data_IF_495312557493
#
_entry.id   IF_495312557493
#
_cell.length_a   1.000
_cell.length_b   1.000
_cell.length_c   1.000
_cell.angle_alpha   90.00
_cell.angle_beta   90.00
_cell.angle_gamma   90.00
#
_symmetry.space_group_name_H-M   'P 1'
#
loop_
_entity.id
_entity.type
_entity.pdbx_description
1 polymer ?
#
# COMPACT_ATOMS: atom_id res chain seq x y z
N UNK A 1 -11.26 6.03 22.43
CA UNK A 1 -10.20 7.40 22.92
C UNK A 1 -9.11 7.27 21.19
N UNK A 2 -9.36 8.86 20.62
CA UNK A 2 -8.58 8.90 19.46
C UNK A 2 -6.93 8.42 20.12
N UNK A 3 -5.81 8.34 19.08
CA UNK A 3 -4.67 8.87 19.53
C UNK A 3 -3.87 9.89 18.27
N UNK A 4 -3.48 10.92 18.51
CA UNK A 4 -3.38 11.64 17.67
C UNK A 4 -1.59 11.98 18.26
N UNK A 5 -0.59 12.28 17.33
CA UNK A 5 0.56 12.16 17.16
C UNK A 5 0.93 12.85 16.30
N UNK A 6 2.10 14.05 16.61
CA UNK A 6 2.12 15.34 15.89
C UNK A 6 3.97 14.97 15.59
N UNK A 7 4.00 15.51 14.32
CA UNK A 7 5.71 15.53 13.88
C UNK A 7 5.65 16.85 13.32
N UNK A 8 6.93 17.59 13.91
CA UNK A 8 7.19 19.15 12.60
C UNK A 8 8.66 18.47 11.86
N UNK A 9 8.47 18.60 10.66
CA UNK A 9 9.54 18.61 9.50
C UNK A 9 9.85 20.08 9.20
N UNK A 10 11.10 20.14 9.02
CA UNK A 10 11.70 21.63 9.03
C UNK A 10 12.27 21.12 7.22
N UNK A 11 11.81 21.55 6.28
CA UNK A 11 12.33 20.96 4.63
C UNK A 11 14.04 22.42 4.89
N UNK A 12 14.74 21.88 3.58
CA UNK A 12 15.86 22.21 3.25
C UNK A 12 15.88 23.61 2.70
N UNK A 13 14.52 24.36 2.31
CA UNK A 13 13.92 25.76 2.10
C UNK A 13 13.71 26.44 3.40
N UNK A 14 13.44 26.02 4.54
CA UNK A 14 13.57 26.66 5.54
C UNK A 14 11.77 26.30 6.12
N UNK A 15 10.55 25.99 5.33
CA UNK A 15 9.42 25.69 5.71
C UNK A 15 9.44 24.74 6.88
N UNK A 16 8.63 25.04 7.11
CA UNK A 16 8.15 24.03 8.88
C UNK A 16 6.73 23.36 8.28
N UNK A 17 6.25 22.23 8.60
CA UNK A 17 5.35 21.73 8.57
C UNK A 17 4.72 20.94 10.31
N UNK A 18 3.39 20.69 10.40
CA UNK A 18 3.03 20.13 11.10
C UNK A 18 2.19 18.81 10.55
N UNK A 19 2.55 17.49 10.76
CA UNK A 19 1.83 16.42 10.17
C UNK A 19 0.86 15.82 11.60
N UNK A 20 -0.22 15.90 11.61
CA UNK A 20 -0.91 15.41 12.64
C UNK A 20 -1.88 13.96 11.97
N UNK A 21 -1.33 12.81 12.62
CA UNK A 21 -1.85 11.69 12.75
C UNK A 21 -2.89 11.86 13.41
N UNK A 22 -3.94 10.84 13.24
CA UNK A 22 -4.88 10.64 13.73
C UNK A 22 -6.04 9.36 13.13
N UNK A 23 -6.39 8.83 14.33
CA UNK A 23 -7.21 6.83 14.05
C UNK A 23 -8.96 7.30 13.88
N UNK A 24 -9.63 6.85 13.09
CA UNK A 24 -10.98 7.19 13.17
C UNK A 24 -11.09 5.89 13.93
N UNK A 25 -12.74 5.53 13.86
CA UNK A 25 -13.70 4.51 14.05
C UNK A 25 -13.35 3.10 13.40
N UNK A 26 -12.90 3.25 12.19
CA UNK A 26 -12.85 2.23 11.34
C UNK A 26 -11.76 2.19 10.73
N UNK A 27 -10.71 2.45 12.35
CA UNK A 27 -9.06 2.18 12.15
C UNK A 27 -8.43 2.50 10.49
N UNK A 28 -9.17 3.59 9.93
CA UNK A 28 -8.30 4.64 8.99
C UNK A 28 -8.04 5.95 9.45
N UNK A 29 -6.49 5.57 9.38
CA UNK A 29 -5.77 6.93 9.44
C UNK A 29 -5.77 8.10 8.52
N UNK A 30 -5.55 9.09 8.85
CA UNK A 30 -5.11 10.10 7.75
C UNK A 30 -4.08 10.85 8.78
N UNK A 31 -3.36 11.78 7.88
CA UNK A 31 -1.99 12.72 8.24
C UNK A 31 -3.11 13.90 7.61
N UNK A 32 -3.04 14.94 8.58
CA UNK A 32 -3.70 16.30 8.39
C UNK A 32 -2.34 16.80 8.04
N UNK A 33 -2.34 18.21 7.30
CA UNK A 33 -0.74 18.82 7.17
C UNK A 33 -1.29 20.08 7.38
N UNK A 34 -0.46 20.75 8.36
CA UNK A 34 -0.25 22.26 8.28
C UNK A 34 1.05 22.79 8.49
N UNK A 35 1.48 24.07 8.16
CA UNK A 35 2.27 24.43 7.28
C UNK A 35 1.93 25.57 8.67
N UNK A 36 3.39 25.60 9.13
CA UNK A 36 3.32 26.51 10.55
C UNK A 36 4.87 27.96 10.02
N UNK A 37 3.59 29.34 10.01
CA UNK A 37 4.17 30.70 9.36
C UNK A 37 4.46 31.46 11.30
N UNK A 38 5.72 31.38 11.45
CA UNK A 38 5.43 32.34 12.72
C UNK A 38 4.99 31.53 13.60
N UNK A 39 4.79 30.11 14.11
CA UNK A 39 4.08 29.60 14.73
C UNK A 39 2.25 29.18 14.91
N UNK A 40 1.99 30.55 13.89
CA UNK A 40 0.63 30.00 13.57
C UNK A 40 0.33 28.85 12.40
N UNK A 41 -0.53 27.85 12.63
CA UNK A 41 -0.73 26.70 11.89
C UNK A 41 -2.10 27.38 10.48
N UNK A 42 -1.51 26.73 9.19
CA UNK A 42 -2.53 26.89 8.33
C UNK A 42 -2.41 25.60 7.35
N UNK A 43 -3.79 25.36 7.37
CA UNK A 43 -4.38 23.93 6.77
C UNK A 43 -3.70 23.85 5.52
N UNK A 44 -2.72 22.85 4.85
CA UNK A 44 -2.43 22.43 3.72
C UNK A 44 -3.37 21.69 3.34
N UNK A 45 -3.74 20.26 3.46
CA UNK A 45 -4.66 19.10 2.92
C UNK A 45 -4.38 17.58 3.94
N UNK A 46 -4.74 16.76 3.56
CA UNK A 46 -4.78 15.46 4.49
C UNK A 46 -4.47 14.24 3.34
N UNK A 47 -3.75 13.57 3.96
CA UNK A 47 -3.63 12.13 3.34
C UNK A 47 -4.32 10.95 3.86
N UNK A 48 -4.43 9.88 3.32
CA UNK A 48 -5.11 8.48 4.02
C UNK A 48 -4.00 8.04 4.30
N UNK A 49 -2.71 8.16 5.04
CA UNK A 49 -1.73 7.59 5.86
C UNK A 49 -1.57 7.35 7.08
N UNK A 50 -0.73 6.50 7.64
CA UNK A 50 0.09 6.32 9.01
C UNK A 50 1.67 6.67 8.85
N UNK A 51 2.20 7.25 10.02
CA UNK A 51 3.29 6.57 10.28
C UNK A 51 3.56 5.32 11.55
N UNK A 52 3.91 4.75 11.46
CA UNK A 52 4.08 3.35 11.89
C UNK A 52 5.53 3.72 12.74
N UNK A 53 6.04 3.95 13.70
CA UNK A 53 7.23 3.18 14.44
C UNK A 53 8.65 4.77 14.08
N UNK A 54 7.66 5.89 13.15
CA UNK A 54 8.36 6.73 12.79
C UNK A 54 9.20 7.32 14.29
N UNK A 55 10.88 7.68 14.22
CA UNK A 55 11.81 7.89 15.42
C UNK A 55 12.23 9.45 14.82
N UNK A 56 12.58 9.65 13.45
CA UNK A 56 13.21 10.72 13.00
C UNK A 56 12.58 10.85 11.41
N UNK A 57 12.23 11.71 11.03
CA UNK A 57 11.33 12.36 9.99
C UNK A 57 12.52 13.05 9.40
N UNK A 58 13.29 13.07 8.75
CA UNK A 58 13.77 13.41 7.57
C UNK A 58 12.77 13.94 6.48
N UNK A 59 12.23 14.92 6.32
CA UNK A 59 11.40 15.72 5.35
C UNK A 59 12.04 14.98 3.83
N UNK A 60 13.11 14.97 3.41
CA UNK A 60 13.40 14.40 2.05
C UNK A 60 13.49 13.20 1.91
N UNK A 61 12.77 12.14 3.11
CA UNK A 61 13.17 10.44 3.14
C UNK A 61 11.87 9.89 4.05
N UNK A 62 10.79 9.63 4.43
CA UNK A 62 10.45 9.37 5.04
C UNK A 62 9.56 8.18 4.85
N UNK A 63 9.06 7.00 5.93
CA UNK A 63 8.06 5.80 5.61
C UNK A 63 6.67 6.21 5.76
N UNK A 64 5.79 5.88 5.07
CA UNK A 64 4.46 5.82 5.98
C UNK A 64 3.98 4.89 4.99
N UNK A 65 2.66 4.21 5.94
CA UNK A 65 2.02 3.19 5.75
C UNK A 65 0.71 3.84 5.24
N UNK A 66 0.04 2.46 4.20
CA UNK A 66 -1.58 2.87 3.79
C UNK A 66 -2.59 1.35 3.86
N UNK A 67 -3.61 1.69 4.27
CA UNK A 67 -4.14 0.43 4.57
C UNK A 67 -4.76 -0.01 2.70
N UNK A 68 -4.65 -1.00 2.13
CA UNK A 68 -4.83 -1.84 0.96
C UNK A 68 -5.66 -3.01 0.71
N UNK A 69 -6.97 -2.60 0.15
CA UNK A 69 -7.72 -3.67 0.19
C UNK A 69 -7.51 -4.19 -1.56
N UNK A 70 -6.27 -5.04 -1.81
CA UNK A 70 -5.66 -5.67 -2.63
C UNK A 70 -5.47 -7.55 -2.37
N UNK A 71 -6.67 -8.10 -2.70
CA UNK A 71 -6.38 -9.62 -2.95
C UNK A 71 -6.37 -10.16 -1.20
N UNK A 72 -7.10 -8.65 -0.11
CA UNK A 72 -7.16 -8.91 1.31
C UNK A 72 -6.90 -7.48 1.50
N UNK A 73 -6.55 -7.45 3.11
CA UNK A 73 -6.42 -5.99 3.25
C UNK A 73 -5.16 -6.38 4.14
N UNK A 74 -4.04 -5.27 3.76
CA UNK A 74 -2.89 -5.40 4.20
C UNK A 74 -2.29 -3.75 4.22
N UNK A 75 -1.31 -3.74 5.30
CA UNK A 75 -0.32 -2.54 5.31
C UNK A 75 0.65 -2.94 4.63
N UNK A 76 0.61 -2.15 3.40
CA UNK A 76 1.61 -1.56 2.42
C UNK A 76 2.27 0.55 2.75
N UNK A 77 3.71 0.04 2.39
CA UNK A 77 4.22 1.29 2.96
C UNK A 77 5.40 1.76 1.52
N UNK A 78 5.54 2.62 1.26
CA UNK A 78 6.00 3.53 0.51
C UNK A 78 6.94 4.23 1.71
N UNK A 79 8.33 4.81 0.20
CA UNK A 79 8.95 6.32 0.85
C UNK A 79 8.67 7.54 0.12
N UNK A 80 8.35 8.99 1.12
CA UNK A 80 7.85 9.79 0.66
C UNK A 80 8.68 11.17 1.15
N UNK A 81 8.69 11.70 0.81
CA UNK A 81 9.06 13.36 0.83
C UNK A 81 8.07 14.86 0.82
N UNK A 82 8.44 15.59 1.52
CA UNK A 82 7.94 16.62 1.23
C UNK A 82 7.40 17.14 0.13
N UNK A 83 6.52 17.64 -0.80
CA UNK A 83 6.42 17.91 -1.82
C UNK A 83 6.48 19.61 -1.79
N UNK A 84 6.34 20.57 -3.06
CA UNK A 84 5.93 22.05 -2.93
C UNK A 84 5.05 22.42 -2.31
N UNK A 85 3.74 21.65 -1.83
CA UNK A 85 2.59 22.06 -1.62
C UNK A 85 2.84 22.06 0.17
N UNK A 86 3.79 21.10 0.16
CA UNK A 86 4.07 20.40 1.98
C UNK A 86 2.85 19.21 2.43
N UNK A 87 2.59 18.39 1.57
CA UNK A 87 2.13 17.18 1.13
C UNK A 87 3.32 16.02 0.83
N UNK A 88 2.78 14.83 1.57
CA UNK A 88 3.81 13.80 1.05
C UNK A 88 3.33 13.32 -0.30
N UNK A 89 4.49 13.13 -0.51
CA UNK A 89 4.58 12.87 -2.00
C UNK A 89 5.41 11.42 -2.27
N UNK A 90 5.42 10.59 -3.53
CA UNK A 90 5.74 9.76 -3.29
C UNK A 90 6.96 8.84 -4.66
N UNK A 91 7.76 8.58 -4.97
CA UNK A 91 8.53 8.48 -6.59
C UNK A 91 8.35 6.87 -6.61
N UNK A 92 7.87 6.34 -5.60
CA UNK A 92 7.76 4.63 -5.27
C UNK A 92 6.11 4.25 -6.46
N UNK A 93 6.48 3.57 -7.12
CA UNK A 93 5.33 2.98 -7.99
C UNK A 93 4.78 2.09 -6.90
N UNK A 94 5.25 1.15 -6.46
CA UNK A 94 4.67 0.76 -5.50
C UNK A 94 4.62 0.36 -4.01
N UNK A 95 3.83 -0.30 -3.36
CA UNK A 95 3.59 -0.27 -2.06
C UNK A 95 4.36 -1.94 -2.21
N UNK A 96 5.10 -1.88 -0.68
CA UNK A 96 5.63 -3.04 -0.10
C UNK A 96 4.96 -3.75 1.07
N UNK A 97 4.63 -4.50 0.69
CA UNK A 97 3.62 -5.41 2.06
C UNK A 97 4.78 -6.16 2.68
N UNK A 98 4.71 -6.26 4.25
CA UNK A 98 5.82 -6.88 4.98
C UNK A 98 5.33 -8.25 5.18
N UNK A 99 3.89 -8.43 5.64
CA UNK A 99 3.46 -9.08 6.30
C UNK A 99 2.12 -9.44 5.39
N UNK A 100 1.80 -10.76 4.98
CA UNK A 100 0.42 -11.51 4.67
C UNK A 100 0.52 -12.44 4.69
N UNK A 101 -0.87 -12.94 4.60
CA UNK A 101 -1.31 -14.12 4.58
C UNK A 101 -0.99 -15.45 3.74
N UNK A 102 -1.14 -16.27 3.33
CA UNK A 102 -0.90 -17.37 2.05
C UNK A 102 -2.56 -17.19 1.56
N UNK A 103 -2.48 -16.75 0.70
CA UNK A 103 -3.74 -17.61 -0.47
C UNK A 103 -3.42 -18.45 -1.11
N UNK A 104 -4.56 -19.21 -1.49
CA UNK A 104 -4.34 -20.51 -2.01
C UNK A 104 -5.63 -20.06 -3.25
N UNK A 105 -4.75 -20.46 -4.33
CA UNK A 105 -6.09 -20.61 -5.45
C UNK A 105 -6.96 -21.80 -4.97
N UNK A 106 -8.03 -21.96 -6.30
CA UNK A 106 -8.88 -22.74 -6.32
C UNK A 106 -9.11 -23.28 -7.51
N UNK A 107 -8.06 -22.26 -8.54
CA UNK A 107 -7.95 -22.89 -10.04
C UNK A 107 -6.87 -22.27 -10.92
N UNK A 108 -6.67 -22.48 -11.87
CA UNK A 108 -5.66 -22.28 -12.39
C UNK A 108 -5.47 -20.75 -12.80
N UNK A 109 -4.23 -20.17 -12.63
CA UNK A 109 -4.49 -18.44 -13.12
C UNK A 109 -3.23 -18.22 -13.78
N UNK A 110 -3.97 -17.53 -14.62
CA UNK A 110 -2.80 -16.81 -15.65
C UNK A 110 -1.68 -15.83 -14.83
N UNK A 111 -0.79 -15.75 -15.11
CA UNK A 111 0.10 -14.90 -14.16
C UNK A 111 1.63 -14.74 -14.83
N UNK A 112 2.04 -13.14 -14.75
CA UNK A 112 3.37 -13.04 -15.71
C UNK A 112 5.00 -13.61 -14.16
N UNK A 113 5.60 -14.48 -14.43
CA UNK A 113 6.58 -15.04 -13.44
C UNK A 113 7.61 -13.70 -13.57
N UNK A 114 8.06 -13.49 -12.53
CA UNK A 114 9.31 -11.89 -12.15
C UNK A 114 10.57 -12.86 -12.00
N UNK A 115 11.41 -13.06 -13.46
CA UNK A 115 12.46 -13.36 -13.01
C UNK A 115 13.49 -12.96 -12.19
N UNK A 116 14.65 -13.63 -11.59
CA UNK A 116 15.57 -13.19 -11.05
C UNK A 116 16.57 -11.97 -11.73
N UNK A 117 16.74 -12.11 -12.97
CA UNK A 117 17.34 -11.17 -13.98
C UNK A 117 16.30 -9.72 -14.48
N UNK A 118 15.54 -9.63 -14.14
CA UNK A 118 14.29 -8.91 -14.57
C UNK A 118 13.49 -8.94 -15.72
N UNK A 119 13.84 -10.35 -16.03
CA UNK A 119 12.63 -10.77 -17.41
C UNK A 119 11.48 -11.17 -17.24
N UNK A 120 10.63 -10.68 -17.40
CA UNK A 120 8.95 -11.34 -17.12
C UNK A 120 7.95 -12.32 -18.33
N UNK A 121 8.00 -13.28 -17.94
CA UNK A 121 7.51 -14.61 -18.61
C UNK A 121 5.89 -15.39 -18.54
N UNK A 122 4.85 -15.05 -19.17
CA UNK A 122 3.52 -15.48 -18.92
C UNK A 122 3.65 -17.05 -18.69
N UNK A 123 2.80 -17.87 -17.67
CA UNK A 123 3.13 -18.98 -17.43
C UNK A 123 1.13 -18.71 -16.62
N UNK A 124 0.64 -20.12 -16.79
CA UNK A 124 -0.42 -20.69 -15.87
C UNK A 124 0.44 -21.50 -15.03
N UNK A 125 -0.05 -20.99 -13.39
CA UNK A 125 0.05 -21.31 -11.99
C UNK A 125 -1.26 -22.57 -12.10
N UNK A 126 -0.97 -23.67 -11.77
CA UNK A 126 -1.90 -24.87 -11.02
C UNK A 126 -2.23 -24.29 -9.96
N UNK A 127 -4.33 -24.52 -9.92
CA UNK A 127 -4.75 -24.73 -8.93
C UNK A 127 -4.19 -25.27 -7.72
N UNK A 128 -4.31 -24.69 -6.69
CA UNK A 128 -3.72 -25.51 -4.99
C UNK A 128 -2.07 -24.78 -4.57
N UNK A 129 -2.07 -23.75 -6.14
CA UNK A 129 -0.78 -22.79 -5.40
C UNK A 129 -1.00 -21.64 -4.45
N UNK A 130 -0.13 -22.00 -3.73
CA UNK A 130 0.16 -20.48 -2.82
C UNK A 130 0.44 -19.64 -2.81
N UNK A 131 0.19 -17.88 -2.41
CA UNK A 131 0.87 -17.02 -3.13
C UNK A 131 0.75 -15.99 -1.76
N UNK A 132 1.85 -15.64 -1.52
CA UNK A 132 1.91 -14.78 -0.45
C UNK A 132 2.27 -13.04 -0.93
N UNK A 133 1.19 -12.12 -1.21
CA UNK A 133 1.56 -11.01 -1.32
C UNK A 133 2.23 -10.37 -1.07
N UNK A 134 3.39 -9.28 -1.66
CA UNK A 134 4.52 -8.93 -1.18
C UNK A 134 4.65 -7.36 -1.61
N UNK A 135 4.14 -6.94 -3.16
CA UNK A 135 3.78 -5.88 -3.23
C UNK A 135 2.56 -5.87 -4.32
N UNK A 136 2.47 -4.05 -4.55
CA UNK A 136 1.42 -4.42 -5.33
C UNK A 136 1.45 -2.47 -5.15
N UNK A 137 0.54 -1.89 -6.66
CA UNK A 137 0.15 -0.56 -7.13
C UNK A 137 -1.04 -0.49 -6.16
N UNK A 138 -1.47 -1.00 -5.62
CA UNK A 138 -2.49 -0.97 -5.17
C UNK A 138 -4.25 -0.71 -6.11
N UNK A 139 -3.69 -1.07 -7.59
CA UNK A 139 -4.78 -0.55 -8.68
C UNK A 139 -5.00 -1.81 -9.92
N UNK A 140 -3.60 -2.11 -10.10
CA UNK A 140 -3.67 -3.08 -11.40
C UNK A 140 -2.77 -4.06 -11.33
N UNK A 141 -2.44 -4.25 -10.35
CA UNK A 141 -1.67 -5.32 -9.88
C UNK A 141 -1.21 -5.99 -8.09
N UNK A 142 -1.09 -7.53 -8.56
CA UNK A 142 -0.19 -7.78 -6.91
C UNK A 142 0.83 -8.74 -7.34
N UNK A 143 2.04 -8.69 -7.23
CA UNK A 143 3.18 -9.36 -6.83
C UNK A 143 3.27 -10.37 -5.48
N UNK A 144 3.50 -11.55 -6.19
CA UNK A 144 2.93 -12.45 -4.93
C UNK A 144 4.45 -13.76 -4.69
N UNK A 145 4.69 -13.83 -3.99
CA UNK A 145 5.82 -15.45 -3.74
C UNK A 145 4.83 -16.46 -3.94
N UNK A 146 5.16 -17.19 -5.07
CA UNK A 146 4.54 -18.76 -4.87
C UNK A 146 5.34 -19.44 -3.83
N UNK A 147 4.58 -20.74 -3.31
CA UNK A 147 4.67 -21.41 -2.42
C UNK A 147 6.27 -22.87 -3.04
N UNK A 148 6.53 -22.67 -4.76
CA UNK A 148 7.33 -22.94 -4.89
C UNK A 148 8.77 -22.58 -5.24
N UNK A 149 9.23 -21.08 -4.56
CA UNK A 149 9.75 -20.42 -4.34
C UNK A 149 9.92 -19.23 -5.74
N UNK A 150 9.08 -19.26 -6.62
CA UNK A 150 9.03 -18.17 -7.76
C UNK A 150 8.73 -17.24 -7.38
N UNK A 151 8.74 -16.21 -8.03
CA UNK A 151 7.85 -14.31 -7.77
C UNK A 151 7.29 -14.73 -9.24
N UNK A 152 6.16 -14.04 -8.98
CA UNK A 152 4.78 -13.47 -10.13
C UNK A 152 4.27 -12.55 -9.56
N UNK A 153 3.88 -12.04 -11.01
CA UNK A 153 2.64 -10.74 -11.01
C UNK A 153 1.72 -11.28 -11.88
N UNK A 154 0.18 -10.79 -10.78
CA UNK A 154 -1.13 -11.28 -11.19
C UNK A 154 -1.62 -9.90 -11.16
N UNK A 155 -2.28 -9.80 -12.53
CA UNK A 155 -2.73 -8.79 -13.44
C UNK A 155 -4.62 -8.73 -12.30
N UNK A 156 -4.79 -7.55 -11.92
CA UNK A 156 -5.69 -7.38 -11.29
C UNK A 156 -6.41 -6.31 -11.96
N UNK A 157 -8.28 -6.04 -11.77
CA UNK A 157 -8.75 -4.98 -11.93
C UNK A 157 -9.94 -5.06 -11.15
N UNK A 158 -10.38 -3.28 -11.22
CA UNK A 158 -11.41 -3.34 -10.55
C UNK A 158 -12.95 -4.42 -10.61
N UNK A 159 -13.05 -4.94 -9.47
CA UNK A 159 -14.67 -5.63 -10.04
C UNK A 159 -15.29 -5.42 -10.91
N UNK A 160 -16.29 -5.92 -11.23
CA UNK A 160 -17.49 -5.40 -11.88
C UNK A 160 -18.82 -5.36 -11.34
N UNK A 161 -18.57 -5.65 -9.75
CA UNK A 161 -20.03 -5.13 -9.09
C UNK A 161 -19.89 -4.00 -8.38
N UNK A 162 -18.26 -3.60 -8.59
CA UNK A 162 -17.64 -2.00 -7.69
C UNK A 162 -17.02 -2.32 -6.68
N UNK A 163 -16.73 -3.27 -6.53
CA UNK A 163 -16.12 -3.51 -4.85
C UNK A 163 -15.08 -5.27 -5.68
N UNK A 164 -14.37 -5.42 -4.75
CA UNK A 164 -13.36 -6.56 -4.89
C UNK A 164 -12.73 -6.36 -6.21
N UNK A 165 -11.42 -7.24 -6.29
CA UNK A 165 -11.17 -7.85 -7.53
C UNK A 165 -11.37 -8.68 -8.94
N UNK A 166 -11.23 -8.39 -10.71
CA UNK A 166 -11.48 -9.52 -11.28
C UNK A 166 -9.83 -9.75 -11.60
N UNK A 167 -9.61 -10.82 -12.11
CA UNK A 167 -8.17 -11.54 -11.88
C UNK A 167 -8.70 -12.70 -13.66
N UNK A 168 -7.95 -11.81 -14.58
CA UNK A 168 -8.46 -12.23 -16.11
C UNK A 168 -9.66 -12.37 -16.24
N UNK A 169 -10.90 -11.88 -15.70
CA UNK A 169 -11.66 -11.76 -15.83
C UNK A 169 -12.99 -12.47 -14.83
N UNK A 170 -12.28 -13.14 -13.80
CA UNK A 170 -13.34 -13.76 -13.49
C UNK A 170 -12.66 -13.17 -11.81
N UNK A 171 -13.88 -12.93 -10.64
CA UNK A 171 -14.03 -12.69 -9.49
C UNK A 171 -13.43 -13.00 -8.89
N UNK A 172 -12.44 -12.40 -8.08
CA UNK A 172 -11.07 -12.99 -6.70
C UNK A 172 -11.86 -14.00 -5.84
N UNK A 173 -13.23 -13.70 -5.85
CA UNK A 173 -14.06 -14.88 -4.59
C UNK A 173 -13.85 -16.36 -5.10
N UNK A 174 -13.99 -16.47 -6.51
CA UNK A 174 -13.96 -17.42 -7.35
C UNK A 174 -11.83 -18.58 -7.49
N UNK A 175 -11.13 -17.45 -7.73
CA UNK A 175 -9.63 -17.56 -7.85
C UNK A 175 -9.22 -18.18 -6.51
N UNK A 176 -9.65 -17.53 -5.30
CA UNK A 176 -8.91 -18.33 -3.83
C UNK A 176 -9.95 -18.71 -2.96
N UNK A 177 -9.39 -19.59 -2.29
CA UNK A 177 -10.42 -20.30 -1.21
C UNK A 177 -10.95 -19.31 -0.20
N UNK A 178 -10.05 -18.39 0.55
CA UNK A 178 -9.99 -17.17 1.26
C UNK A 178 -9.45 -16.01 1.13
N UNK A 179 -9.48 -15.09 1.87
CA UNK A 179 -9.18 -13.82 1.96
C UNK A 179 -9.34 -13.16 3.19
N UNK A 180 -8.00 -12.69 3.57
CA UNK A 180 -7.50 -11.78 5.18
C UNK A 180 -8.46 -10.60 4.83
N UNK A 181 -9.62 -10.04 4.65
CA UNK A 181 -10.19 -8.90 4.29
C UNK A 181 -10.32 -8.89 5.95
N UNK A 182 -9.61 -7.24 6.43
CA UNK A 182 -10.19 -7.03 7.33
C UNK A 182 -11.55 -6.03 7.53
N UNK A 183 -13.00 -6.16 8.12
CA UNK A 183 -14.06 -5.14 8.02
C UNK A 183 -13.78 -4.34 9.09
#
# INVERSE_FOLDING_TARGET
AYSSEGYVLHTSDGRTYLYLQHLDDNDYRYVNVFRLDQGMPSYVGYEGMAWYNAQILDPDSFVLYTRLDVLGTYYGMKRYHVDEAGLPASDDEAYVINESSMLRSTRDLAVTILEKNGSETEATVLSGTGYTIFRTDGASYADAHLNDGRDCRIQIKEGSRGWGWDIDGVSEEECFEWFPYAG
#
